data_IF_940355613693
#
_entry.id   IF_940355613693
#
_cell.length_a   1.000
_cell.length_b   1.000
_cell.length_c   1.000
_cell.angle_alpha   90.00
_cell.angle_beta   90.00
_cell.angle_gamma   90.00
#
_symmetry.space_group_name_H-M   'P 1'
#
loop_
_entity.id
_entity.type
_entity.pdbx_description
1 polymer ?
#
# COMPACT_ATOMS: atom_id res chain seq x y z
N UNK A 1 38.39 -20.72 -19.93
CA UNK A 1 37.36 -20.17 -20.91
C UNK A 1 36.67 -19.91 -19.89
N UNK A 2 36.45 -18.58 -19.65
CA UNK A 2 35.65 -17.96 -18.91
C UNK A 2 34.29 -17.60 -19.48
N UNK A 3 33.03 -18.43 -18.83
CA UNK A 3 31.95 -18.58 -19.05
C UNK A 3 31.22 -17.28 -18.74
N UNK A 4 30.73 -16.26 -19.69
CA UNK A 4 29.75 -15.21 -19.45
C UNK A 4 28.64 -15.83 -18.78
N UNK A 5 28.64 -14.80 -17.48
CA UNK A 5 26.88 -15.22 -16.87
C UNK A 5 25.93 -15.23 -18.03
N UNK A 6 24.97 -15.50 -17.84
CA UNK A 6 23.70 -15.49 -19.04
C UNK A 6 23.23 -14.43 -18.47
N UNK A 7 22.38 -13.61 -19.51
CA UNK A 7 22.09 -12.55 -19.14
C UNK A 7 20.96 -12.66 -18.15
N UNK A 8 20.72 -11.87 -16.95
CA UNK A 8 20.27 -11.92 -15.83
C UNK A 8 18.77 -11.53 -16.47
N UNK A 9 17.46 -12.46 -16.42
CA UNK A 9 15.96 -12.73 -16.86
C UNK A 9 15.62 -11.64 -16.45
N UNK A 10 14.78 -10.07 -17.15
CA UNK A 10 14.19 -9.41 -16.59
C UNK A 10 13.06 -9.62 -15.73
N UNK A 11 13.31 -9.15 -14.39
CA UNK A 11 12.63 -9.10 -13.17
C UNK A 11 11.22 -9.03 -13.88
N UNK A 12 10.02 -10.11 -13.60
CA UNK A 12 8.55 -10.29 -13.52
C UNK A 12 8.16 -8.96 -12.84
N UNK A 13 7.03 -8.10 -13.89
CA UNK A 13 6.49 -7.32 -12.88
C UNK A 13 5.74 -7.28 -12.08
N UNK A 14 5.62 -6.55 -10.67
CA UNK A 14 4.71 -6.88 -9.97
C UNK A 14 3.23 -6.61 -10.23
N UNK A 15 2.54 -7.25 -9.96
CA UNK A 15 1.04 -7.34 -10.48
C UNK A 15 0.24 -6.98 -9.33
N UNK A 16 0.02 -5.49 -10.10
CA UNK A 16 -1.05 -4.78 -8.34
C UNK A 16 -2.61 -4.73 -8.51
N UNK A 17 -3.70 -4.89 -7.61
CA UNK A 17 -4.64 -5.15 -7.27
C UNK A 17 -4.51 -3.72 -7.07
N UNK A 18 -5.63 -3.08 -6.96
CA UNK A 18 -6.29 -1.90 -6.16
C UNK A 18 -8.08 -1.78 -5.48
N UNK A 19 -7.93 -2.08 -4.11
CA UNK A 19 -9.07 -2.22 -3.76
C UNK A 19 -10.13 -1.06 -3.43
N UNK A 20 -10.77 -0.71 -3.41
CA UNK A 20 -11.35 1.03 -3.57
C UNK A 20 -10.56 1.87 -4.62
N UNK A 21 -11.33 2.62 -5.39
CA UNK A 21 -11.06 3.92 -6.03
C UNK A 21 -11.73 5.21 -5.57
N UNK A 22 -11.99 5.33 -4.55
CA UNK A 22 -12.81 6.68 -3.87
C UNK A 22 -11.20 8.21 -3.86
N UNK A 23 -10.85 8.76 -3.12
CA UNK A 23 -9.85 9.89 -3.16
C UNK A 23 -8.40 9.26 -2.62
N UNK A 24 -8.03 8.03 -1.78
CA UNK A 24 -6.59 7.37 -1.66
C UNK A 24 -6.70 6.20 -2.75
N UNK A 25 -7.43 6.00 -3.32
CA UNK A 25 -7.15 4.87 -4.42
C UNK A 25 -6.83 6.06 -5.68
N UNK A 26 -7.57 7.23 -6.06
CA UNK A 26 -6.85 8.09 -7.15
C UNK A 26 -5.59 8.37 -6.67
N UNK A 27 -5.01 8.39 -5.18
CA UNK A 27 -4.26 9.00 -4.80
C UNK A 27 -3.03 7.65 -5.06
N UNK A 28 -3.40 6.86 -5.00
CA UNK A 28 -2.46 5.53 -4.82
C UNK A 28 -2.07 5.41 -6.24
N UNK A 29 -3.37 4.99 -7.21
CA UNK A 29 -3.14 4.97 -8.54
C UNK A 29 -2.35 5.85 -8.95
N UNK A 30 -2.22 7.58 -8.84
CA UNK A 30 -1.35 7.95 -9.07
C UNK A 30 -0.02 7.87 -8.75
N UNK A 31 0.52 7.30 -7.52
CA UNK A 31 1.57 7.03 -6.90
C UNK A 31 2.12 5.81 -7.58
N UNK A 32 1.61 4.55 -8.13
CA UNK A 32 1.78 3.11 -8.64
C UNK A 32 2.18 3.93 -10.14
N UNK A 33 1.51 4.74 -11.13
CA UNK A 33 1.97 4.99 -12.29
C UNK A 33 3.16 5.95 -12.46
N UNK A 34 3.82 6.89 -11.02
CA UNK A 34 5.02 8.02 -11.27
C UNK A 34 5.61 7.16 -10.46
N UNK A 35 5.75 6.49 -9.94
CA UNK A 35 7.10 5.82 -9.00
C UNK A 35 7.98 5.52 -9.75
N UNK A 36 7.99 4.97 -11.07
CA UNK A 36 9.14 4.22 -12.07
C UNK A 36 9.54 5.47 -12.31
N UNK A 37 9.11 6.55 -12.59
CA UNK A 37 9.75 7.94 -13.16
C UNK A 37 10.66 8.40 -12.00
N UNK A 38 10.33 8.24 -10.89
CA UNK A 38 11.34 9.16 -9.88
C UNK A 38 12.20 7.84 -8.58
N UNK A 39 11.72 6.74 -9.47
CA UNK A 39 13.12 5.71 -8.55
C UNK A 39 13.03 4.72 -8.93
N UNK A 40 14.20 4.28 -8.54
CA UNK A 40 15.18 3.20 -9.22
C UNK A 40 14.21 1.62 -8.39
N UNK A 41 13.09 1.11 -9.11
CA UNK A 41 12.69 0.14 -8.36
C UNK A 41 12.74 -1.21 -8.77
N UNK A 42 13.19 -2.25 -7.31
CA UNK A 42 13.61 -3.57 -8.34
C UNK A 42 12.64 -4.14 -8.93
N UNK A 43 11.06 -4.16 -8.92
CA UNK A 43 10.47 -4.29 -9.85
C UNK A 43 8.87 -3.45 -10.70
N UNK A 44 8.62 -3.84 -11.66
CA UNK A 44 7.65 -2.60 -12.72
C UNK A 44 6.49 -3.04 -12.42
N UNK A 45 6.12 -1.83 -11.40
CA UNK A 45 4.60 -2.44 -10.89
C UNK A 45 3.32 -2.27 -12.18
N UNK A 46 2.86 -2.93 -12.52
CA UNK A 46 1.97 -3.22 -13.38
C UNK A 46 0.45 -3.08 -12.54
N UNK A 47 -0.51 -1.79 -12.72
CA UNK A 47 -1.51 -1.67 -12.56
C UNK A 47 -2.66 -2.66 -13.53
N UNK A 48 -2.57 -3.90 -12.47
CA UNK A 48 -3.38 -5.04 -13.23
C UNK A 48 -5.17 -5.16 -13.01
N UNK A 49 -5.54 -4.48 -11.87
CA UNK A 49 -7.06 -4.92 -11.81
C UNK A 49 -7.06 -3.68 -10.52
N UNK A 50 -8.38 -3.04 -11.15
CA UNK A 50 -9.01 -1.98 -10.02
C UNK A 50 -10.51 -2.81 -9.19
N UNK A 51 -10.81 -2.26 -8.24
CA UNK A 51 -11.78 -2.75 -7.60
C UNK A 51 -12.38 -2.19 -7.11
N UNK A 52 -14.46 -2.29 -7.17
CA UNK A 52 -14.82 -1.47 -6.56
C UNK A 52 -16.37 -2.17 -6.60
N UNK A 53 -17.17 -1.77 -5.68
CA UNK A 53 -18.84 -2.46 -5.56
C UNK A 53 -19.62 -2.14 -6.77
N UNK A 54 -19.55 -1.02 -7.74
CA UNK A 54 -20.37 -0.32 -8.76
C UNK A 54 -19.80 -0.88 -10.19
N UNK A 55 -20.36 -1.54 -10.74
CA UNK A 55 -19.97 -1.96 -12.06
C UNK A 55 -18.99 -0.77 -13.24
N UNK A 56 -20.15 0.07 -13.23
CA UNK A 56 -19.77 1.34 -13.83
C UNK A 56 -19.06 2.43 -13.50
N UNK A 57 -18.70 2.74 -12.17
CA UNK A 57 -18.10 3.66 -11.96
C UNK A 57 -16.67 3.18 -11.90
N UNK A 58 -16.65 1.69 -11.67
CA UNK A 58 -15.30 0.89 -11.09
C UNK A 58 -14.25 0.67 -12.73
N UNK A 59 -15.14 0.60 -13.80
CA UNK A 59 -15.17 0.54 -15.24
C UNK A 59 -14.83 1.58 -15.56
N UNK A 60 -15.12 3.03 -15.47
CA UNK A 60 -14.48 4.55 -15.51
C UNK A 60 -13.25 4.69 -14.75
N UNK A 61 -13.34 3.94 -13.59
CA UNK A 61 -12.15 4.46 -12.30
C UNK A 61 -11.08 3.61 -13.39
N UNK A 62 -11.21 2.66 -14.22
CA UNK A 62 -9.78 1.58 -14.60
C UNK A 62 -9.54 2.31 -15.79
N UNK A 63 -10.28 3.06 -16.57
CA UNK A 63 -9.85 3.86 -17.87
C UNK A 63 -9.34 5.28 -17.67
N UNK A 64 -9.80 5.74 -16.30
CA UNK A 64 -8.97 7.13 -16.03
C UNK A 64 -8.06 6.80 -15.29
N UNK A 65 -8.23 5.85 -14.61
CA UNK A 65 -6.57 5.95 -13.55
C UNK A 65 -5.40 5.23 -14.09
N UNK A 66 -5.97 4.17 -15.11
CA UNK A 66 -5.14 3.67 -15.71
C UNK A 66 -4.55 2.12 -15.22
N UNK A 67 -5.98 1.75 -14.73
CA UNK A 67 -5.64 0.22 -14.77
C UNK A 67 -6.26 -0.65 -15.87
N UNK A 68 -5.42 -1.93 -15.90
CA UNK A 68 -6.26 -2.37 -16.96
C UNK A 68 -7.10 -3.15 -17.40
N UNK A 69 -7.57 -3.24 -15.66
CA UNK A 69 -9.01 -4.29 -16.11
C UNK A 69 -9.97 -3.70 -14.31
N UNK A 70 -11.03 -3.66 -14.76
CA UNK A 70 -12.22 -3.54 -13.53
C UNK A 70 -12.85 -4.62 -13.23
N UNK A 71 -13.00 -5.25 -11.40
CA UNK A 71 -13.77 -5.97 -10.69
C UNK A 71 -14.40 -5.25 -9.63
N UNK A 72 -15.72 -6.05 -9.65
CA UNK A 72 -16.22 -6.01 -8.53
C UNK A 72 -16.19 -6.94 -6.97
N UNK A 73 -15.63 -8.02 -7.42
CA UNK A 73 -15.44 -8.76 -6.20
C UNK A 73 -13.65 -8.84 -5.80
N UNK A 74 -13.63 -8.68 -4.58
CA UNK A 74 -12.31 -8.21 -4.47
C UNK A 74 -11.76 -10.08 -3.85
N UNK A 75 -13.12 -10.28 -4.02
CA UNK A 75 -12.13 -12.19 -3.73
C UNK A 75 -11.57 -12.90 -5.08
N UNK A 76 -12.27 -12.89 -5.96
CA UNK A 76 -11.42 -12.97 -7.48
C UNK A 76 -10.09 -12.88 -7.82
N UNK A 77 -9.95 -11.05 -6.80
CA UNK A 77 -8.55 -11.04 -7.43
C UNK A 77 -7.58 -11.71 -6.42
N UNK A 78 -7.96 -12.16 -5.41
CA UNK A 78 -6.89 -13.15 -4.17
C UNK A 78 -6.35 -14.28 -5.49
N UNK A 79 -7.28 -14.93 -6.20
CA UNK A 79 -6.91 -16.05 -6.73
C UNK A 79 -6.11 -15.99 -8.17
N UNK A 80 -6.10 -14.94 -8.09
CA UNK A 80 -5.06 -14.70 -9.72
C UNK A 80 -3.93 -14.46 -9.92
N UNK A 81 -2.81 -15.24 -10.16
CA UNK A 81 -1.55 -15.38 -10.53
C UNK A 81 -1.05 -14.71 -11.21
N UNK A 82 -1.63 -13.51 -11.63
CA UNK A 82 -0.76 -11.91 -12.07
C UNK A 82 -0.88 -10.92 -11.21
N UNK A 83 -1.47 -10.97 -10.09
CA UNK A 83 -1.82 -10.40 -8.88
C UNK A 83 -0.56 -11.01 -7.89
N UNK A 84 0.44 -9.94 -7.26
CA UNK A 84 1.31 -10.34 -6.41
C UNK A 84 1.13 -9.22 -5.15
N UNK A 85 -0.18 -8.03 -5.33
CA UNK A 85 0.28 -7.14 -4.13
C UNK A 85 -1.45 -6.84 -4.51
N UNK A 86 -1.72 -6.75 -3.08
CA UNK A 86 -3.61 -6.30 -2.79
C UNK A 86 -3.03 -4.79 -2.19
N UNK A 87 -3.55 -3.70 -2.92
CA UNK A 87 -3.63 -2.45 -2.18
C UNK A 87 -4.93 -2.21 -1.64
N UNK A 88 -5.59 -1.54 -0.39
CA UNK A 88 -6.53 -1.66 0.28
C UNK A 88 -6.68 -0.42 0.68
N UNK A 89 -7.73 0.36 -0.42
CA UNK A 89 -8.06 1.96 0.06
C UNK A 89 -9.40 2.21 0.25
N UNK A 90 -10.24 0.82 0.86
CA UNK A 90 -11.63 0.97 0.86
C UNK A 90 -11.76 1.82 2.56
N UNK A 91 -12.97 2.10 2.71
CA UNK A 91 -13.26 2.36 4.46
C UNK A 91 -12.77 1.66 5.38
N UNK A 92 -12.53 1.85 6.82
CA UNK A 92 -11.59 1.43 7.35
C UNK A 92 -12.13 -0.27 7.98
N UNK A 93 -13.43 0.05 7.91
CA UNK A 93 -14.59 -1.34 8.80
C UNK A 93 -14.13 -2.58 7.33
N UNK A 94 -13.68 -2.54 6.29
CA UNK A 94 -13.43 -3.58 5.34
C UNK A 94 -11.28 -4.25 5.57
N UNK A 95 -11.03 -3.29 6.25
CA UNK A 95 -9.71 -3.36 6.24
C UNK A 95 -9.47 -4.59 6.34
N UNK A 96 -9.75 -5.26 7.64
CA UNK A 96 -9.45 -6.14 8.56
C UNK A 96 -9.84 -7.66 7.65
N UNK A 97 -10.66 -7.82 6.83
CA UNK A 97 -11.48 -8.89 6.45
C UNK A 97 -10.40 -9.24 4.95
N UNK A 98 -10.48 -8.05 4.28
CA UNK A 98 -9.56 -7.63 2.81
C UNK A 98 -8.50 -8.02 3.15
N UNK A 99 -7.23 -7.61 4.09
CA UNK A 99 -5.74 -7.59 4.10
C UNK A 99 -5.77 -9.23 4.78
N UNK A 100 -6.72 -9.52 5.84
CA UNK A 100 -6.18 -11.31 6.28
C UNK A 100 -6.54 -12.11 5.11
N UNK A 101 -7.45 -12.02 4.88
CA UNK A 101 -7.73 -13.05 3.20
C UNK A 101 -6.43 -12.49 2.19
N UNK A 102 -5.86 -11.48 1.55
CA UNK A 102 -4.88 -11.22 1.13
C UNK A 102 -3.61 -11.87 1.28
N UNK A 103 -3.37 -11.98 3.10
CA UNK A 103 -2.33 -12.66 3.26
C UNK A 103 -2.43 -13.82 3.27
N UNK A 104 -3.35 -14.62 3.42
CA UNK A 104 -3.27 -16.11 3.43
C UNK A 104 -3.30 -15.96 1.92
N UNK A 105 -3.90 -16.21 1.15
CA UNK A 105 -3.24 -16.16 -0.44
C UNK A 105 -2.45 -16.09 -1.13
N UNK A 106 -1.37 -15.40 0.44
CA UNK A 106 -0.28 -15.48 -0.72
C UNK A 106 0.17 -14.17 -1.08
N UNK A 107 -0.59 -13.19 -0.97
CA UNK A 107 -0.57 -11.85 -1.75
C UNK A 107 0.26 -10.56 -0.74
N UNK A 108 1.14 -9.97 -1.48
CA UNK A 108 1.76 -8.98 -0.40
C UNK A 108 0.91 -7.65 -0.19
N UNK A 109 0.75 -6.85 0.90
CA UNK A 109 -0.57 -6.36 1.18
C UNK A 109 0.20 -4.74 1.88
N UNK A 110 -0.46 -3.65 0.82
CA UNK A 110 -0.50 -2.45 1.31
C UNK A 110 -1.70 -2.21 1.75
N UNK A 111 -2.21 -1.61 3.27
CA UNK A 111 -3.56 -0.71 3.43
C UNK A 111 -3.65 0.47 4.29
N UNK A 112 -4.52 1.04 3.57
CA UNK A 112 -4.66 2.72 4.03
C UNK A 112 -4.71 2.12 5.66
N UNK A 113 -4.36 3.99 6.28
CA UNK A 113 -4.84 4.40 7.42
C UNK A 113 -6.28 4.47 7.97
N UNK A 114 -6.76 4.40 8.80
CA UNK A 114 -6.34 3.40 10.14
C UNK A 114 -6.01 1.66 9.80
N UNK A 115 -4.94 1.54 10.49
CA UNK A 115 -5.14 -0.02 10.23
C UNK A 115 -6.51 -1.47 10.08
N UNK A 116 -7.11 -1.05 11.43
CA UNK A 116 -8.17 -1.51 11.54
C UNK A 116 -9.12 -0.77 12.81
N UNK A 117 -10.63 -0.97 13.04
CA UNK A 117 -11.61 -0.11 13.14
C UNK A 117 -11.60 -0.39 14.95
N UNK A 118 -10.98 -1.49 15.57
CA UNK A 118 -10.65 -2.30 16.86
C UNK A 118 -9.08 -2.35 17.29
N UNK A 119 -8.72 -2.81 18.51
CA UNK A 119 -7.26 -3.30 18.58
C UNK A 119 -7.27 -5.22 18.04
N UNK A 120 -8.53 -5.60 18.64
CA UNK A 120 -8.43 -6.94 18.38
C UNK A 120 -8.16 -7.31 16.64
N UNK A 121 -9.05 -6.49 15.72
CA UNK A 121 -8.58 -6.63 14.42
C UNK A 121 -7.64 -6.40 14.08
N UNK A 122 -6.16 -5.23 14.73
CA UNK A 122 -5.16 -4.83 14.42
C UNK A 122 -4.61 -5.86 15.01
N UNK A 123 -4.54 -6.73 16.10
CA UNK A 123 -3.65 -7.67 16.30
C UNK A 123 -3.61 -8.81 15.52
N UNK A 124 -5.35 -9.33 15.02
CA UNK A 124 -5.28 -10.44 14.23
C UNK A 124 -4.47 -10.28 12.92
N UNK A 125 -4.79 -9.11 11.77
CA UNK A 125 -3.99 -8.52 11.24
C UNK A 125 -3.02 -8.80 11.22
N UNK A 126 -1.80 -8.40 12.19
CA UNK A 126 -0.60 -8.16 12.48
C UNK A 126 0.31 -9.95 12.47
N UNK A 127 -1.21 -10.41 13.43
CA UNK A 127 -0.81 -12.07 13.27
C UNK A 127 -0.86 -12.89 11.71
N UNK A 128 -1.54 -12.20 11.62
CA UNK A 128 -1.61 -12.93 9.75
C UNK A 128 -0.73 -12.58 9.19
N UNK A 129 -0.11 -11.06 9.13
CA UNK A 129 1.12 -10.47 8.61
C UNK A 129 2.49 -11.48 9.46
N UNK A 130 2.75 -11.74 10.45
CA UNK A 130 3.71 -12.73 10.92
C UNK A 130 3.89 -14.03 9.92
N UNK A 131 2.89 -14.52 10.07
CA UNK A 131 2.65 -16.15 9.45
C UNK A 131 3.26 -16.05 8.17
N UNK A 132 2.22 -14.72 7.02
CA UNK A 132 2.51 -14.71 5.99
C UNK A 132 3.67 -13.87 5.89
N UNK A 133 4.84 -13.57 6.47
CA UNK A 133 5.64 -13.20 6.26
C UNK A 133 6.93 -14.69 6.44
N UNK A 134 6.77 -15.15 7.04
CA UNK A 134 7.85 -16.77 6.77
C UNK A 134 7.54 -17.19 5.35
N UNK A 135 6.39 -16.94 4.97
CA UNK A 135 6.79 -17.52 3.16
C UNK A 135 7.00 -16.10 2.17
N UNK A 136 8.07 -15.04 2.63
CA UNK A 136 8.14 -14.46 1.75
C UNK A 136 7.24 -13.26 1.68
N UNK A 137 5.92 -13.35 2.13
CA UNK A 137 4.98 -12.14 1.95
C UNK A 137 5.11 -10.81 2.57
N UNK A 138 5.08 -10.02 1.83
CA UNK A 138 5.15 -8.71 2.79
C UNK A 138 4.14 -7.49 2.81
N UNK A 139 3.67 -6.89 4.10
CA UNK A 139 2.80 -5.91 4.43
C UNK A 139 3.03 -4.97 4.67
N UNK A 140 2.34 -3.56 4.87
CA UNK A 140 2.77 -2.16 5.23
C UNK A 140 0.87 -1.63 5.04
N UNK A 141 1.20 -0.87 6.17
CA UNK A 141 0.03 0.33 6.62
C UNK A 141 0.77 1.54 6.20
N UNK A 142 -0.37 2.47 5.16
CA UNK A 142 -0.19 3.42 4.33
C UNK A 142 -0.08 4.95 5.43
N UNK A 143 0.91 4.83 6.65
CA UNK A 143 1.60 5.60 6.83
C UNK A 143 2.52 6.70 6.40
N UNK A 144 2.08 7.79 6.06
CA UNK A 144 2.72 8.30 4.58
C UNK A 144 3.84 9.15 5.41
N UNK A 145 3.79 9.83 6.61
CA UNK A 145 4.38 10.20 7.13
C UNK A 145 5.87 9.87 7.82
N UNK A 146 5.77 8.18 7.99
CA UNK A 146 7.17 7.52 7.97
C UNK A 146 7.83 8.00 6.89
N UNK A 147 7.46 8.34 5.49
CA UNK A 147 8.55 8.47 4.34
C UNK A 147 8.82 10.36 4.07
N UNK A 148 7.95 11.32 4.71
CA UNK A 148 8.16 12.53 4.25
C UNK A 148 9.97 12.89 4.76
N UNK A 149 10.39 13.28 3.32
CA UNK A 149 11.88 13.60 3.70
C UNK A 149 12.98 14.23 4.89
N UNK A 150 11.91 15.37 5.11
CA UNK A 150 12.01 16.52 6.53
C UNK A 150 11.85 15.06 8.13
N UNK A 151 11.38 14.66 7.86
CA UNK A 151 11.09 13.54 8.88
C UNK A 151 11.93 12.39 9.06
N UNK A 152 12.30 11.52 7.77
CA UNK A 152 13.66 11.72 7.31
C UNK A 152 14.73 11.79 8.32
N UNK A 153 14.96 13.02 7.64
CA UNK A 153 16.53 13.56 8.30
C UNK A 153 16.06 14.03 9.55
N UNK A 154 15.09 14.65 10.26
CA UNK A 154 15.26 14.60 11.87
C UNK A 154 15.37 13.56 12.58
N UNK A 155 14.37 12.10 12.06
CA UNK A 155 14.88 10.90 12.54
C UNK A 155 16.62 9.95 12.66
N UNK A 156 17.07 10.46 11.15
CA UNK A 156 18.49 10.52 11.43
C UNK A 156 19.32 11.67 12.31
N UNK A 157 19.29 12.46 11.78
CA UNK A 157 19.51 13.60 13.22
C UNK A 157 19.91 13.32 14.19
N UNK A 158 18.58 12.78 15.05
CA UNK A 158 18.25 12.04 16.28
C UNK A 158 19.39 11.19 16.65
N UNK A 159 19.26 10.01 15.23
CA UNK A 159 20.03 8.40 15.65
C UNK A 159 21.25 8.44 15.77
N UNK A 160 22.04 9.81 14.94
CA UNK A 160 23.40 9.78 14.70
C UNK A 160 23.85 11.15 15.88
N UNK A 161 23.07 11.36 17.37
CA UNK A 161 22.95 12.38 17.99
C UNK A 161 23.41 13.46 17.93
N UNK A 162 23.04 14.12 17.09
CA UNK A 162 23.17 15.44 16.56
C UNK A 162 22.80 16.45 17.17
N UNK A 163 21.61 16.23 17.93
CA UNK A 163 20.97 16.82 18.65
C UNK A 163 21.55 16.65 20.65
N UNK A 164 22.34 15.61 20.68
CA UNK A 164 22.56 15.20 22.27
C UNK A 164 21.34 13.95 22.51
N UNK A 165 20.65 13.52 23.80
CA UNK A 165 20.45 13.63 25.03
C UNK A 165 18.74 14.07 24.11
N UNK A 166 17.71 12.95 24.22
CA UNK A 166 16.51 13.54 23.62
C UNK A 166 15.95 13.99 25.03
N UNK A 167 15.57 15.26 26.23
CA UNK A 167 15.21 15.73 27.20
C UNK A 167 13.42 15.68 27.44
N UNK A 168 13.25 16.13 26.20
CA UNK A 168 11.69 16.72 25.92
C UNK A 168 11.03 16.65 24.54
N UNK A 169 9.72 15.78 24.23
CA UNK A 169 9.57 15.97 23.13
C UNK A 169 7.84 16.88 23.18
N UNK A 170 7.79 17.97 21.79
CA UNK A 170 6.62 18.29 22.08
C UNK A 170 6.25 18.33 20.22
N UNK A 171 5.09 17.83 20.24
CA UNK A 171 4.79 17.50 18.73
C UNK A 171 3.26 18.10 18.58
N UNK A 172 2.59 18.68 17.73
CA UNK A 172 1.76 19.13 17.43
C UNK A 172 1.12 19.10 15.89
N UNK A 173 0.05 18.80 15.23
CA UNK A 173 -0.51 18.71 13.77
C UNK A 173 -2.06 19.18 14.06
N UNK A 174 -1.78 20.26 13.79
CA UNK A 174 -3.07 20.91 13.61
C UNK A 174 -3.53 21.38 12.04
N UNK A 175 -4.27 21.30 12.20
CA UNK A 175 -5.34 21.22 10.63
C UNK A 175 -6.93 22.04 10.99
N UNK A 176 -7.22 23.02 10.35
CA UNK A 176 -8.23 23.91 10.11
C UNK A 176 -9.56 23.36 9.42
N UNK A 177 -9.40 22.23 8.58
CA UNK A 177 -10.36 21.67 7.39
C UNK A 177 -11.42 21.27 8.30
N UNK A 178 -11.62 21.04 9.70
CA UNK A 178 -12.94 20.27 10.65
C UNK A 178 -13.02 21.82 11.37
N UNK A 179 -12.54 22.99 10.77
CA UNK A 179 -12.87 24.37 11.64
C UNK A 179 -14.17 24.55 11.66
N UNK A 180 -14.62 24.72 10.95
CA UNK A 180 -16.16 24.63 10.14
C UNK A 180 -16.94 23.77 10.45
N UNK A 181 -18.46 23.83 11.50
CA UNK A 181 -19.22 23.34 11.39
C UNK A 181 -19.91 22.30 10.63
N UNK A 182 -19.74 22.94 10.09
CA UNK A 182 -20.55 22.71 8.53
C UNK A 182 -19.62 22.02 6.91
N UNK A 183 -18.42 21.50 7.82
CA UNK A 183 -17.46 21.16 6.81
C UNK A 183 -17.89 19.44 6.69
#
# INVERSE_FOLDING_TARGET
>A
MSQTPAPARPPRPLGVAMIGHSFMGRTHSHAWRTAPRFFDLPMDPKMTVVVGRDPGRTQAAAQTLGWAEAETDWRRVLERDDVDLVDICTPGDSHAQIAEAALEAGKHVLVEKPLANTVEEAEAMAAAARRAREFGVRSMVGFTYRRVPALQLARQLIKEGRIGEIRQVRAQYLQDWLADAQA
#
